data_IF_497424514755
#
_entry.id   IF_497424514755
#
_cell.length_a   1.000
_cell.length_b   1.000
_cell.length_c   1.000
_cell.angle_alpha   90.00
_cell.angle_beta   90.00
_cell.angle_gamma   90.00
#
_symmetry.space_group_name_H-M   'P 1'
#
loop_
_entity.id
_entity.type
_entity.pdbx_description
1 polymer ?
#
# COMPACT_ATOMS: atom_id res chain seq x y z
N UNK A 1 -16.45 -3.66 -40.48
CA UNK A 1 -16.46 -2.93 -39.42
C UNK A 1 -15.12 -2.83 -38.48
N UNK A 2 -14.67 -1.71 -38.76
CA UNK A 2 -12.93 -2.20 -38.52
C UNK A 2 -13.09 -1.58 -36.90
N UNK A 3 -12.92 -1.97 -35.59
CA UNK A 3 -13.40 -1.79 -34.61
C UNK A 3 -11.43 -1.06 -33.98
N UNK A 4 -11.57 0.46 -34.46
CA UNK A 4 -10.29 0.98 -33.37
C UNK A 4 -10.17 0.62 -32.18
N UNK A 5 -9.85 0.29 -31.79
CA UNK A 5 -9.55 0.36 -30.02
C UNK A 5 -8.58 1.38 -30.28
N UNK A 6 -9.07 2.63 -29.72
CA UNK A 6 -7.88 3.60 -29.01
C UNK A 6 -7.71 3.21 -27.54
N UNK A 7 -6.13 2.27 -27.41
CA UNK A 7 -5.67 2.50 -26.30
C UNK A 7 -5.53 3.88 -25.78
N UNK A 8 -6.45 4.23 -24.85
CA UNK A 8 -6.15 5.17 -24.12
C UNK A 8 -4.81 5.01 -23.29
N UNK A 9 -3.25 5.35 -23.71
CA UNK A 9 -2.37 5.25 -23.02
C UNK A 9 -2.29 5.90 -22.23
N UNK A 10 -2.62 5.08 -20.34
CA UNK A 10 -3.14 5.90 -19.35
C UNK A 10 -1.63 6.47 -19.07
N UNK A 11 -0.95 7.37 -19.20
CA UNK A 11 0.17 7.89 -18.63
C UNK A 11 0.98 7.48 -17.44
N UNK A 12 2.26 6.42 -18.06
CA UNK A 12 2.60 6.14 -16.42
C UNK A 12 2.93 6.96 -15.51
N UNK A 13 2.55 6.35 -14.04
CA UNK A 13 3.16 7.05 -13.15
C UNK A 13 4.17 8.31 -13.01
N UNK A 14 4.18 9.06 -12.42
CA UNK A 14 5.33 9.88 -12.04
C UNK A 14 6.13 9.13 -11.30
N UNK A 15 7.46 8.55 -11.74
CA UNK A 15 8.05 7.69 -11.06
C UNK A 15 8.66 8.28 -10.09
N UNK A 16 8.84 9.61 -9.60
CA UNK A 16 9.46 9.83 -8.64
C UNK A 16 8.12 9.92 -7.35
N UNK A 17 7.21 10.10 -7.91
CA UNK A 17 5.79 9.87 -6.88
C UNK A 17 6.18 8.49 -6.86
N UNK A 18 5.96 7.43 -7.42
CA UNK A 18 5.95 5.85 -6.90
C UNK A 18 6.91 5.38 -6.23
N UNK A 19 8.32 6.03 -6.59
CA UNK A 19 9.86 5.85 -5.73
C UNK A 19 9.35 6.47 -4.00
N UNK A 20 8.59 7.89 -4.47
CA UNK A 20 8.30 7.76 -2.96
C UNK A 20 7.22 7.36 -2.52
N UNK A 21 6.24 6.56 -2.64
CA UNK A 21 6.00 5.78 -1.71
C UNK A 21 6.11 4.35 -1.61
N UNK A 22 6.81 3.91 -2.57
CA UNK A 22 8.10 2.42 -2.29
C UNK A 22 8.68 3.09 -1.07
N UNK A 23 9.72 3.80 -0.94
CA UNK A 23 10.58 4.46 0.59
C UNK A 23 9.51 4.41 1.85
N UNK A 24 8.52 5.05 1.72
CA UNK A 24 7.26 5.10 2.85
C UNK A 24 7.02 3.42 3.09
N UNK A 25 6.39 2.90 2.06
CA UNK A 25 6.43 1.61 2.41
C UNK A 25 6.98 0.84 3.11
N UNK A 26 8.24 1.04 2.38
CA UNK A 26 9.19 0.22 3.08
C UNK A 26 9.78 0.62 4.84
N UNK A 27 9.63 1.76 4.67
CA UNK A 27 9.95 2.53 6.27
C UNK A 27 8.53 1.65 7.41
N UNK A 28 7.39 1.94 6.61
CA UNK A 28 6.54 1.48 7.69
C UNK A 28 6.51 -0.29 7.62
N UNK A 29 7.07 -0.50 6.59
CA UNK A 29 7.04 -2.29 6.66
C UNK A 29 8.70 -2.52 7.95
N UNK A 30 9.67 -1.69 7.82
CA UNK A 30 10.46 -1.87 8.75
C UNK A 30 10.16 -1.55 10.11
N UNK A 31 9.23 -0.47 10.20
CA UNK A 31 8.90 -0.53 11.88
C UNK A 31 7.72 -1.43 12.48
N UNK A 32 6.80 -1.99 11.63
CA UNK A 32 6.16 -2.99 12.04
C UNK A 32 6.94 -4.62 12.18
N UNK A 33 8.05 -4.78 11.68
CA UNK A 33 8.65 -5.78 11.68
C UNK A 33 9.65 -5.27 13.47
N UNK A 34 10.29 -4.10 13.85
CA UNK A 34 10.30 -3.76 15.15
C UNK A 34 9.46 -3.43 15.97
N UNK A 35 8.20 -3.15 15.88
CA UNK A 35 7.68 -3.58 16.70
C UNK A 35 7.02 -5.09 17.09
N UNK A 36 7.32 -5.90 16.47
CA UNK A 36 7.26 -7.22 16.00
C UNK A 36 8.39 -7.98 17.12
N UNK A 37 9.65 -7.38 17.06
CA UNK A 37 10.43 -8.34 17.30
C UNK A 37 10.69 -7.35 18.66
N UNK A 38 10.39 -6.44 19.41
CA UNK A 38 11.29 -5.63 20.35
C UNK A 38 9.28 -5.74 21.40
N UNK A 39 9.36 -7.19 22.29
CA UNK A 39 8.51 -7.09 23.75
C UNK A 39 8.51 -5.98 24.44
N UNK A 40 9.80 -5.13 24.39
CA UNK A 40 9.63 -4.19 25.41
C UNK A 40 8.82 -2.63 24.98
N UNK A 41 8.80 -2.68 24.14
CA UNK A 41 7.90 -1.23 23.48
C UNK A 41 6.66 -1.19 24.22
N UNK A 42 6.47 0.44 24.91
CA UNK A 42 5.52 0.76 25.71
C UNK A 42 4.27 0.79 25.35
N UNK A 43 3.04 0.51 25.20
CA UNK A 43 1.78 0.46 24.19
C UNK A 43 2.11 -0.13 22.98
N UNK A 44 2.78 -1.24 22.91
CA UNK A 44 3.21 -1.91 21.83
C UNK A 44 1.86 -2.28 20.76
N UNK A 45 0.80 -2.78 21.43
CA UNK A 45 -0.63 -3.20 20.70
C UNK A 45 -0.72 -2.00 20.08
N UNK A 46 -0.86 -0.89 20.67
CA UNK A 46 -1.39 0.65 20.03
C UNK A 46 -0.31 0.72 19.34
N UNK A 47 0.85 0.84 19.26
CA UNK A 47 2.07 1.04 18.25
C UNK A 47 1.79 0.57 16.86
N UNK A 48 1.39 -1.07 17.13
CA UNK A 48 1.52 -1.85 15.73
C UNK A 48 -0.25 -1.65 14.97
N UNK A 49 -1.20 -0.96 15.38
CA UNK A 49 -2.20 -0.99 15.06
C UNK A 49 -1.92 0.90 14.20
N UNK A 50 -1.35 1.43 15.19
CA UNK A 50 -1.32 3.05 14.34
C UNK A 50 -0.69 2.69 12.92
N UNK A 51 0.76 2.07 13.09
CA UNK A 51 1.57 1.71 11.59
C UNK A 51 0.99 1.06 11.20
N UNK A 52 0.51 -0.10 11.26
CA UNK A 52 -0.16 -1.11 10.64
C UNK A 52 -1.40 -0.18 9.94
N UNK A 53 -2.13 0.26 10.51
CA UNK A 53 -3.46 1.58 9.58
C UNK A 53 -2.71 2.45 8.45
N UNK A 54 -1.63 3.04 8.94
CA UNK A 54 -0.76 3.91 7.92
C UNK A 54 0.12 3.21 6.79
N UNK A 55 -0.04 2.05 6.71
CA UNK A 55 0.92 1.18 6.13
C UNK A 55 -0.49 0.40 5.21
N UNK A 56 -1.31 -0.04 5.20
CA UNK A 56 -2.80 -0.07 4.68
C UNK A 56 -2.95 1.05 4.13
N UNK A 57 -3.12 2.23 4.27
CA UNK A 57 -3.23 3.27 3.40
C UNK A 57 -2.51 3.53 2.75
N UNK A 58 -1.44 3.76 3.00
CA UNK A 58 0.01 4.20 1.65
C UNK A 58 -0.38 3.20 0.74
N UNK A 59 -0.84 1.57 1.28
CA UNK A 59 -0.51 0.76 0.30
C UNK A 59 -2.05 0.80 -0.78
N UNK A 60 -2.74 0.74 -0.27
CA UNK A 60 -3.78 1.48 -1.14
C UNK A 60 -3.88 2.63 -1.72
N UNK A 61 -2.95 3.74 -1.67
CA UNK A 61 -2.81 4.80 -2.38
C UNK A 61 -1.66 4.75 -3.63
N UNK A 62 -1.00 3.71 -3.44
CA UNK A 62 -0.34 3.19 -4.17
C UNK A 62 -0.60 2.04 -4.95
N UNK A 63 -1.54 1.56 -4.68
CA UNK A 63 -2.85 0.46 -5.83
C UNK A 63 -3.39 1.46 -6.70
N UNK A 64 -3.81 2.63 -5.83
CA UNK A 64 -4.26 3.93 -6.63
C UNK A 64 -3.84 4.17 -8.01
N UNK A 65 -2.81 4.23 -7.47
CA UNK A 65 -1.50 4.76 -8.26
C UNK A 65 -1.41 3.90 -9.69
N UNK A 66 -1.11 2.84 -9.00
CA UNK A 66 -0.78 1.58 -10.15
C UNK A 66 -2.37 0.97 -10.97
N UNK A 67 -3.15 1.78 -10.58
CA UNK A 67 -4.09 1.48 -11.54
C UNK A 67 -5.14 0.31 -11.08
N UNK A 68 -4.91 0.13 -9.88
CA UNK A 68 -5.55 -1.39 -9.23
C UNK A 68 -6.98 -0.83 -8.55
N UNK A 69 -7.86 -1.81 -8.67
CA UNK A 69 -9.07 -1.89 -7.62
C UNK A 69 -9.23 -1.68 -6.44
N UNK A 70 -9.09 -0.32 -5.55
CA UNK A 70 -9.17 -0.25 -4.46
C UNK A 70 -10.59 0.09 -4.06
N UNK A 71 -11.18 -0.28 -2.48
CA UNK A 71 -11.95 0.58 -1.70
C UNK A 71 -12.08 1.80 -2.13
N UNK A 72 -13.24 2.39 -2.47
CA UNK A 72 -13.23 3.95 -2.52
C UNK A 72 -13.48 4.49 -1.27
N UNK A 73 -13.48 3.94 0.01
CA UNK A 73 -13.59 4.62 0.95
C UNK A 73 -12.25 4.77 1.68
N UNK A 74 -11.61 5.41 2.27
CA UNK A 74 -10.29 6.03 3.00
C UNK A 74 -10.98 5.13 4.18
N UNK A 75 -9.59 4.06 4.43
CA UNK A 75 -9.50 3.73 5.93
C UNK A 75 -9.51 4.92 7.06
N UNK A 76 -11.05 4.70 7.91
CA UNK A 76 -11.00 5.73 8.87
C UNK A 76 -9.03 5.59 9.80
N UNK A 77 -9.34 6.44 10.88
CA UNK A 77 -7.99 5.94 11.56
C UNK A 77 -7.73 4.59 12.20
N UNK A 78 -8.94 4.27 13.10
CA UNK A 78 -9.10 3.12 13.86
C UNK A 78 -9.48 1.64 12.71
N UNK A 79 -10.08 1.99 11.58
CA UNK A 79 -9.80 0.93 10.26
C UNK A 79 -8.92 0.32 10.00
N UNK A 80 -8.40 -1.10 9.69
CA UNK A 80 -7.33 -1.70 9.11
C UNK A 80 -7.88 -2.45 7.77
N UNK A 81 -7.26 -2.88 6.71
CA UNK A 81 -7.44 -3.73 5.98
C UNK A 81 -7.83 -4.91 6.34
N UNK A 82 -8.47 -6.30 6.05
CA UNK A 82 -8.59 -7.36 6.27
C UNK A 82 -7.28 -7.61 5.92
N UNK A 83 -6.57 -8.76 6.47
CA UNK A 83 -5.13 -9.53 6.40
C UNK A 83 -5.28 -10.11 5.29
N UNK A 84 -6.70 -10.69 4.41
CA UNK A 84 -6.35 -11.46 3.25
C UNK A 84 -6.30 -10.16 1.87
N UNK A 85 -7.33 -8.55 1.99
CA UNK A 85 -7.18 -7.64 1.06
C UNK A 85 -5.61 -7.13 1.61
N UNK A 86 -5.04 -7.10 2.51
CA UNK A 86 -3.39 -6.48 2.24
C UNK A 86 -2.57 -7.29 1.77
N UNK A 87 -2.86 -8.72 1.89
CA UNK A 87 -1.81 -9.63 1.09
C UNK A 87 -2.27 -9.59 -0.42
N UNK A 88 -3.49 -8.77 -0.70
CA UNK A 88 -3.63 -9.34 -2.32
C UNK A 88 -3.24 -8.11 -2.71
N UNK A 89 -2.89 -6.77 -1.91
CA UNK A 89 -3.09 -5.62 -2.81
C UNK A 89 -1.47 -5.60 -2.44
N UNK A 90 -0.76 -6.31 -1.75
CA UNK A 90 0.82 -6.04 -1.75
C UNK A 90 1.09 -7.22 -2.94
N UNK A 91 0.87 -8.42 -3.02
CA UNK A 91 1.34 -9.31 -4.23
C UNK A 91 0.51 -8.26 -5.69
N UNK A 92 -0.57 -7.73 -5.85
CA UNK A 92 -0.60 -7.10 -7.05
C UNK A 92 0.06 -5.76 -7.34
N UNK A 93 0.63 -5.33 -6.82
CA UNK A 93 1.74 -4.21 -6.64
C UNK A 93 2.63 -4.95 -7.01
N UNK A 94 3.57 -6.29 -6.24
CA UNK A 94 4.87 -7.27 -6.63
C UNK A 94 4.69 -7.50 -8.07
N UNK A 95 3.18 -7.65 -8.67
CA UNK A 95 3.33 -8.35 -9.91
C UNK A 95 3.70 -7.19 -10.61
N UNK A 96 3.65 -6.13 -10.81
CA UNK A 96 3.68 -5.02 -11.45
C UNK A 96 5.04 -4.48 -10.86
N UNK A 97 6.29 -4.74 -10.46
CA UNK A 97 7.63 -4.70 -10.39
C UNK A 97 7.69 -3.33 -9.29
N UNK A 98 7.01 -3.52 -8.16
CA UNK A 98 7.09 -2.25 -7.70
C UNK A 98 7.88 -3.42 -6.21
N UNK A 99 8.47 -2.33 -5.95
CA UNK A 99 9.21 -3.23 -4.86
C UNK A 99 9.37 -2.04 -3.36
N UNK A 100 9.64 -2.80 -1.87
CA UNK A 100 9.84 -1.88 -0.80
C UNK A 100 10.07 -2.56 0.09
#
# INVERSE_FOLDING_TARGET
>A
MTWTFLTRTARAPDPLVTLRLQVRLGELAAELRRVEEDPGVYARAHHWFAVQGAYDALLREACRLAGLPTESAPLRADERAGADERLREELELSARGWSW
#
